data_IF_473718381342
#
_entry.id   IF_473718381342
#
_cell.length_a   1.000
_cell.length_b   1.000
_cell.length_c   1.000
_cell.angle_alpha   90.00
_cell.angle_beta   90.00
_cell.angle_gamma   90.00
#
_symmetry.space_group_name_H-M   'P 1'
#
loop_
_entity.id
_entity.type
_entity.pdbx_description
1 polymer ?
#
# COMPACT_ATOMS: atom_id res chain seq x y z
N UNK A 1 20.76 -26.38 26.57
CA UNK A 1 19.02 -26.76 26.21
C UNK A 1 18.37 -27.29 27.43
N UNK A 2 18.33 -26.28 28.14
CA UNK A 2 17.27 -26.36 29.06
C UNK A 2 16.84 -24.75 29.64
N UNK A 3 16.85 -23.99 29.16
CA UNK A 3 15.91 -22.96 29.16
C UNK A 3 15.11 -22.33 28.41
N UNK A 4 14.76 -23.21 27.47
CA UNK A 4 13.81 -22.53 26.22
C UNK A 4 12.71 -22.99 26.33
N UNK A 5 12.44 -24.58 26.98
CA UNK A 5 10.89 -24.72 27.57
C UNK A 5 10.84 -24.04 28.79
N UNK A 6 11.07 -23.77 29.88
CA UNK A 6 10.75 -22.92 30.91
C UNK A 6 10.55 -21.47 30.09
N UNK A 7 11.41 -20.85 29.37
CA UNK A 7 10.54 -19.34 28.76
C UNK A 7 9.47 -19.69 28.38
N UNK A 8 9.45 -20.94 27.49
CA UNK A 8 8.45 -21.03 27.17
C UNK A 8 6.73 -21.35 27.82
N UNK A 9 7.05 -22.17 28.99
CA UNK A 9 5.94 -22.71 29.77
C UNK A 9 5.87 -21.27 30.67
N UNK A 10 6.80 -20.22 31.49
CA UNK A 10 6.49 -19.00 31.95
C UNK A 10 5.64 -17.98 31.03
N UNK A 11 6.03 -18.05 29.56
CA UNK A 11 5.21 -16.80 29.17
C UNK A 11 3.71 -17.29 28.52
N UNK A 12 3.59 -18.79 28.67
CA UNK A 12 2.00 -19.38 28.37
C UNK A 12 1.16 -18.73 29.36
N UNK A 13 1.99 -19.22 31.03
CA UNK A 13 1.61 -18.74 31.96
C UNK A 13 1.13 -17.18 32.08
N UNK A 14 2.19 -16.08 31.57
CA UNK A 14 2.12 -14.85 31.65
C UNK A 14 0.74 -14.48 30.70
N UNK A 15 0.87 -15.39 29.15
CA UNK A 15 -0.52 -15.08 28.34
C UNK A 15 -1.94 -15.47 29.36
N UNK A 16 -1.88 -16.56 29.84
CA UNK A 16 -2.89 -17.14 30.82
C UNK A 16 -3.79 -16.30 31.58
N UNK A 17 -2.47 -15.59 32.60
CA UNK A 17 -2.87 -14.44 33.75
C UNK A 17 -2.79 -13.33 33.05
N UNK A 18 -2.30 -12.98 32.16
CA UNK A 18 -2.95 -11.70 31.35
C UNK A 18 -4.02 -11.62 30.71
N UNK A 19 -4.65 -13.05 30.73
CA UNK A 19 -6.48 -13.22 30.58
C UNK A 19 -7.25 -13.08 31.65
N UNK A 20 -6.63 -12.88 33.36
CA UNK A 20 -7.24 -12.84 34.41
C UNK A 20 -7.10 -11.76 35.19
N UNK A 21 -6.13 -10.65 34.62
CA UNK A 21 -5.66 -10.08 35.66
C UNK A 21 -5.62 -8.29 34.82
N UNK A 22 -6.09 -7.22 36.15
CA UNK A 22 -6.36 -6.38 35.81
C UNK A 22 -4.97 -5.15 34.97
N UNK A 23 -5.34 -4.42 34.44
CA UNK A 23 -4.39 -3.28 33.84
C UNK A 23 -2.99 -2.80 34.78
N UNK A 24 -3.33 -2.59 35.60
CA UNK A 24 -1.86 -2.10 36.67
C UNK A 24 -1.08 -2.95 36.50
N UNK A 25 -1.37 -4.44 36.66
CA UNK A 25 -0.58 -4.91 36.69
C UNK A 25 0.62 -5.82 35.31
N UNK A 26 -0.19 -5.70 34.36
CA UNK A 26 0.87 -5.50 32.95
C UNK A 26 1.75 -4.63 32.96
N UNK A 27 1.77 -3.27 33.50
CA UNK A 27 2.62 -1.95 32.98
C UNK A 27 4.03 -2.88 34.05
N UNK A 28 4.13 -2.95 34.85
CA UNK A 28 4.90 -3.74 35.95
C UNK A 28 5.80 -4.65 35.03
N UNK A 29 4.83 -5.65 34.83
CA UNK A 29 5.06 -6.50 33.87
C UNK A 29 6.18 -6.38 32.88
N UNK A 30 5.60 -5.61 31.86
CA UNK A 30 6.39 -5.10 30.98
C UNK A 30 7.44 -3.97 31.16
N UNK A 31 7.84 -3.03 32.17
CA UNK A 31 9.09 -2.91 32.25
C UNK A 31 10.06 -3.40 32.92
N UNK A 32 9.62 -4.68 33.72
CA UNK A 32 10.71 -5.86 34.07
C UNK A 32 11.30 -6.82 32.88
N UNK A 33 9.91 -6.63 31.93
CA UNK A 33 10.79 -7.35 30.59
C UNK A 33 11.45 -6.88 29.63
N UNK A 34 11.32 -4.94 29.74
CA UNK A 34 12.45 -4.66 29.22
C UNK A 34 13.58 -4.30 29.51
N UNK A 35 14.05 -4.28 30.90
CA UNK A 35 14.90 -4.27 31.66
C UNK A 35 15.90 -5.63 31.23
N UNK A 36 15.11 -6.66 30.98
CA UNK A 36 15.89 -8.09 30.32
C UNK A 36 16.02 -7.85 29.31
N UNK A 37 14.98 -7.53 28.49
CA UNK A 37 14.98 -7.52 26.63
C UNK A 37 16.65 -6.49 26.85
N UNK A 38 17.50 -5.82 27.23
CA UNK A 38 18.83 -4.54 26.53
C UNK A 38 19.65 -5.33 26.64
N UNK A 39 19.83 -6.91 27.23
CA UNK A 39 21.07 -7.74 27.28
C UNK A 39 21.16 -8.66 25.89
N UNK A 40 19.63 -8.56 25.22
CA UNK A 40 20.08 -9.30 24.43
C UNK A 40 20.45 -9.32 22.86
N UNK A 41 21.05 -9.81 21.86
CA UNK A 41 21.23 -9.69 20.26
C UNK A 41 20.81 -9.30 19.36
N UNK A 42 21.58 -8.60 18.27
CA UNK A 42 20.23 -8.16 17.47
C UNK A 42 19.24 -9.29 17.02
N UNK A 43 19.76 -10.83 16.35
CA UNK A 43 18.98 -11.54 16.32
C UNK A 43 17.89 -12.06 16.81
N UNK A 44 18.31 -12.31 17.97
CA UNK A 44 17.27 -12.57 19.29
C UNK A 44 16.39 -11.65 19.57
N UNK A 45 16.81 -10.14 19.20
CA UNK A 45 15.49 -9.19 18.96
C UNK A 45 14.78 -9.08 18.11
N UNK A 46 15.23 -9.87 16.88
CA UNK A 46 13.89 -9.82 15.44
C UNK A 46 13.48 -11.37 15.79
N UNK A 47 13.78 -12.07 16.21
CA UNK A 47 12.89 -13.16 16.51
C UNK A 47 11.89 -12.90 17.33
N UNK A 48 12.09 -11.83 18.53
CA UNK A 48 11.23 -11.23 19.52
C UNK A 48 10.32 -10.74 18.63
N UNK A 49 10.16 -9.84 18.01
CA UNK A 49 9.44 -8.50 16.81
C UNK A 49 8.89 -9.73 15.96
N UNK A 50 9.30 -10.65 15.61
CA UNK A 50 9.04 -11.74 14.76
C UNK A 50 7.59 -12.20 15.29
N UNK A 51 7.57 -13.11 16.47
CA UNK A 51 7.14 -13.69 17.65
C UNK A 51 6.13 -12.44 18.11
N UNK A 52 6.43 -11.59 18.14
CA UNK A 52 5.33 -10.05 18.51
C UNK A 52 4.19 -9.94 17.18
N UNK A 53 4.81 -10.14 16.42
CA UNK A 53 3.67 -10.36 15.15
C UNK A 53 3.08 -11.23 14.82
N UNK A 54 3.36 -12.29 15.17
CA UNK A 54 2.72 -13.74 14.95
C UNK A 54 1.41 -13.55 16.02
N UNK A 55 1.83 -13.39 17.28
CA UNK A 55 1.04 -13.39 18.18
C UNK A 55 0.05 -12.38 18.40
N UNK A 56 0.82 -10.93 18.06
CA UNK A 56 -0.76 -9.89 17.27
C UNK A 56 -1.58 -10.47 16.41
N UNK A 57 -1.18 -11.20 15.12
CA UNK A 57 -1.89 -11.89 14.48
C UNK A 57 -2.92 -12.98 14.92
N UNK A 58 -2.38 -13.25 15.75
CA UNK A 58 -3.19 -14.91 16.32
C UNK A 58 -3.71 -13.65 17.59
N UNK A 59 -4.30 -13.17 17.62
CA UNK A 59 -4.77 -11.95 18.88
C UNK A 59 -5.83 -11.33 18.44
N UNK A 60 -5.75 -10.97 16.39
CA UNK A 60 -6.44 -10.27 16.01
C UNK A 60 -7.44 -11.28 15.82
N UNK A 61 -7.24 -12.32 15.44
CA UNK A 61 -8.52 -13.68 15.25
C UNK A 61 -9.14 -14.34 16.41
N UNK A 62 -8.47 -14.26 17.38
CA UNK A 62 -9.70 -14.27 18.86
C UNK A 62 -10.62 -13.24 19.04
N UNK A 63 -11.69 -13.50 19.34
CA UNK A 63 -12.85 -12.93 19.55
C UNK A 63 -13.50 -12.36 21.02
N UNK A 64 -12.24 -12.24 21.89
CA UNK A 64 -12.32 -11.63 23.19
C UNK A 64 -12.63 -10.16 23.60
N UNK A 65 -13.40 -9.64 23.18
CA UNK A 65 -13.95 -7.56 23.90
C UNK A 65 -12.79 -7.05 24.09
N UNK A 66 -11.44 -7.44 23.66
CA UNK A 66 -10.93 -6.15 24.56
C UNK A 66 -10.10 -5.10 23.17
N UNK A 67 -10.90 -4.42 22.27
CA UNK A 67 -11.04 -3.13 21.57
C UNK A 67 -9.31 -2.18 21.64
N UNK A 68 -9.42 -2.23 23.10
CA UNK A 68 -8.67 -0.72 23.69
C UNK A 68 -7.34 -1.56 23.60
N UNK A 69 -7.15 -2.34 23.84
CA UNK A 69 -6.41 -3.42 23.86
C UNK A 69 -5.43 -4.06 22.22
N UNK A 70 -6.47 -3.78 21.33
CA UNK A 70 -6.26 -4.39 20.05
C UNK A 70 -5.90 -2.74 19.20
N UNK A 71 -6.70 -2.08 19.61
CA UNK A 71 -5.94 -1.12 19.61
C UNK A 71 -4.74 -0.17 19.30
N UNK A 72 -4.47 -0.46 20.71
CA UNK A 72 -2.91 -0.10 21.42
C UNK A 72 -2.08 -1.11 20.82
N UNK A 73 -2.40 -2.52 20.17
CA UNK A 73 -1.05 -3.32 19.39
C UNK A 73 -1.34 -3.12 18.00
N UNK A 74 -2.24 -2.55 17.35
CA UNK A 74 -2.40 -1.38 16.00
C UNK A 74 -1.45 -0.65 15.93
N UNK A 75 -1.85 0.33 16.60
CA UNK A 75 -0.87 1.27 17.20
C UNK A 75 0.73 1.05 17.52
N UNK A 76 0.76 -0.25 18.03
CA UNK A 76 2.30 -0.98 17.94
C UNK A 76 2.53 -1.09 16.99
N UNK A 77 2.23 -2.22 16.09
CA UNK A 77 2.47 -2.19 14.99
C UNK A 77 2.65 -1.35 13.82
N UNK A 78 1.91 -0.55 13.75
CA UNK A 78 2.02 0.49 13.07
C UNK A 78 3.22 1.41 13.34
N UNK A 79 3.22 1.38 14.81
CA UNK A 79 4.67 2.92 14.93
C UNK A 79 5.82 1.66 14.61
N UNK A 80 5.88 0.78 14.38
CA UNK A 80 7.20 0.01 13.92
C UNK A 80 7.03 -0.22 12.04
N UNK A 81 5.90 0.56 11.82
CA UNK A 81 5.61 0.12 10.11
C UNK A 81 5.69 1.26 9.34
N UNK A 82 5.76 2.98 9.57
CA UNK A 82 5.69 4.03 8.89
C UNK A 82 7.07 4.95 9.20
N UNK A 83 7.90 4.85 8.53
CA UNK A 83 7.93 5.40 7.33
C UNK A 83 9.23 5.23 6.27
N UNK A 84 9.72 4.66 6.59
CA UNK A 84 10.88 3.94 5.67
C UNK A 84 11.39 2.89 4.92
N UNK A 85 10.06 2.27 4.89
CA UNK A 85 9.51 0.89 3.84
C UNK A 85 10.35 0.83 2.11
N UNK A 86 11.59 0.74 1.76
CA UNK A 86 12.26 0.16 0.37
C UNK A 86 11.30 -1.10 -0.25
N UNK A 87 10.83 -0.64 -1.66
CA UNK A 87 10.39 -1.92 -2.25
C UNK A 87 11.41 -1.67 -3.42
N UNK A 88 12.29 -3.04 -3.42
CA UNK A 88 12.92 -3.43 -4.95
C UNK A 88 12.75 -4.58 -5.32
N UNK A 89 12.79 -4.59 -6.73
CA UNK A 89 12.60 -5.52 -7.43
C UNK A 89 14.44 -6.35 -8.09
N UNK A 90 14.27 -7.53 -7.41
CA UNK A 90 15.60 -8.41 -7.31
C UNK A 90 15.86 -8.44 -9.33
N UNK A 91 17.09 -8.83 -9.32
CA UNK A 91 17.76 -9.71 -10.88
C UNK A 91 17.08 -10.28 -11.23
N UNK A 92 16.14 -11.36 -10.19
CA UNK A 92 15.08 -12.45 -10.42
C UNK A 92 13.80 -12.05 -10.77
N UNK A 93 13.29 -10.60 -10.47
CA UNK A 93 12.14 -9.94 -11.29
C UNK A 93 11.32 -9.97 -10.16
N UNK A 94 11.00 -10.69 -8.88
CA UNK A 94 10.67 -10.77 -7.85
C UNK A 94 10.97 -9.20 -6.80
N UNK A 95 9.70 -9.36 -6.12
CA UNK A 95 9.91 -8.18 -4.98
C UNK A 95 10.88 -8.37 -4.00
N UNK A 96 11.35 -7.68 -2.94
CA UNK A 96 11.61 -7.81 -2.02
C UNK A 96 11.95 -6.18 -1.15
N UNK A 97 11.53 -6.38 0.00
CA UNK A 97 11.56 -5.06 1.20
C UNK A 97 12.62 -4.65 1.82
N UNK A 98 12.99 -3.72 2.07
CA UNK A 98 14.08 -2.98 2.94
C UNK A 98 13.43 -2.19 4.22
N UNK A 99 13.35 -2.36 4.87
CA UNK A 99 12.50 -1.37 6.57
C UNK A 99 13.50 -0.12 6.09
N UNK A 100 14.86 0.02 6.15
CA UNK A 100 15.35 1.04 6.15
C UNK A 100 16.53 1.03 5.30
N UNK A 101 17.06 1.82 5.16
CA UNK A 101 18.59 2.31 4.21
C UNK A 101 19.83 0.83 4.45
N UNK A 102 19.78 0.88 5.95
CA UNK A 102 20.74 -0.63 6.24
C UNK A 102 20.41 -1.56 6.68
N UNK A 103 19.02 -1.91 6.73
CA UNK A 103 18.52 -3.24 6.97
C UNK A 103 18.69 -4.10 5.70
N UNK A 104 18.55 -5.88 6.23
CA UNK A 104 18.59 -6.61 4.52
C UNK A 104 17.93 -6.42 3.78
N UNK A 105 17.41 -6.97 2.85
CA UNK A 105 16.58 -7.50 1.62
C UNK A 105 15.65 -8.61 2.01
N UNK A 106 14.11 -8.48 2.54
CA UNK A 106 13.52 -9.74 2.36
C UNK A 106 12.65 -9.67 1.71
N UNK A 107 13.10 -11.04 0.40
CA UNK A 107 12.05 -11.60 -0.16
C UNK A 107 10.52 -11.46 0.53
N UNK A 108 9.60 -10.09 -0.66
CA UNK A 108 7.96 -10.54 -0.64
C UNK A 108 8.00 -12.07 -0.89
N UNK A 109 6.80 -12.57 -0.07
CA UNK A 109 6.32 -13.99 -0.12
C UNK A 109 5.17 -13.57 -1.72
N UNK A 110 4.60 -14.76 -2.08
CA UNK A 110 3.42 -14.93 -3.52
C UNK A 110 3.80 -13.71 -4.52
N UNK A 111 5.11 -13.77 -4.55
CA UNK A 111 5.45 -13.20 -5.79
C UNK A 111 5.32 -13.47 -7.73
N UNK A 112 4.04 -14.58 -7.24
CA UNK A 112 3.86 -15.40 -8.50
C UNK A 112 3.32 -14.07 -9.79
N UNK A 113 4.19 -13.47 -10.12
CA UNK A 113 4.50 -12.52 -11.28
C UNK A 113 5.94 -11.92 -11.08
N UNK A 114 6.39 -11.78 -12.22
CA UNK A 114 7.97 -10.89 -12.47
C UNK A 114 7.26 -9.17 -13.08
N UNK A 115 8.22 -8.73 -12.36
CA UNK A 115 8.16 -7.22 -12.90
C UNK A 115 9.31 -6.78 -13.47
N UNK A 116 9.48 -5.51 -13.55
CA UNK A 116 10.96 -5.09 -14.38
C UNK A 116 10.51 -3.25 -13.91
N UNK A 117 9.78 -2.85 -13.27
CA UNK A 117 9.52 -1.59 -12.67
C UNK A 117 8.45 -1.93 -11.52
N UNK A 118 8.42 -0.77 -10.72
CA UNK A 118 7.63 -0.88 -9.66
C UNK A 118 7.34 0.93 -9.20
N UNK A 119 6.01 1.01 -8.73
CA UNK A 119 5.49 2.60 -8.22
C UNK A 119 4.76 2.04 -7.39
N UNK A 120 4.25 2.93 -6.57
CA UNK A 120 3.68 2.76 -5.56
C UNK A 120 2.57 4.37 -5.96
N UNK A 121 0.82 4.32 -6.21
CA UNK A 121 0.17 4.94 -6.59
C UNK A 121 -0.75 5.47 -5.02
N UNK A 122 -0.93 6.86 -5.06
CA UNK A 122 -1.38 7.64 -3.91
C UNK A 122 -2.55 6.94 -3.29
N UNK A 123 -3.37 5.51 -4.08
CA UNK A 123 -3.83 5.25 -2.69
C UNK A 123 -3.59 3.98 -2.14
N UNK A 124 -2.49 3.46 -2.41
CA UNK A 124 -1.72 2.33 -1.27
C UNK A 124 -1.47 1.38 -2.74
N UNK A 125 -1.87 1.75 -3.75
CA UNK A 125 -1.81 0.49 -4.92
C UNK A 125 -0.83 0.07 -5.26
N UNK A 126 -0.08 -0.63 -5.43
CA UNK A 126 1.20 -1.25 -6.01
C UNK A 126 1.13 -1.32 -7.56
N UNK A 127 1.83 -0.90 -8.78
CA UNK A 127 1.85 -0.18 -9.94
C UNK A 127 3.16 -1.21 -10.01
N UNK A 128 3.03 -2.16 -11.27
CA UNK A 128 4.53 -2.85 -11.82
C UNK A 128 4.89 -2.86 -12.94
N UNK A 129 5.80 -3.38 -13.76
CA UNK A 129 5.02 -3.65 -15.33
C UNK A 129 5.65 -4.54 -15.09
N UNK A 130 4.99 -6.05 -15.86
CA UNK A 130 5.74 -7.24 -16.22
C UNK A 130 6.45 -7.23 -17.36
N UNK A 131 7.21 -8.61 -17.45
CA UNK A 131 8.25 -8.68 -18.38
C UNK A 131 7.31 -9.09 -19.87
N UNK A 132 6.09 -8.57 -19.72
CA UNK A 132 4.84 -8.43 -21.05
C UNK A 132 4.99 -7.24 -21.39
N UNK A 133 5.92 -6.27 -21.01
CA UNK A 133 5.30 -4.71 -20.61
C UNK A 133 4.13 -4.53 -20.89
N UNK A 134 3.05 -5.18 -19.96
CA UNK A 134 1.65 -4.30 -19.35
C UNK A 134 1.98 -4.24 -18.15
N UNK A 135 1.29 -3.21 -17.55
CA UNK A 135 0.77 -2.57 -16.27
C UNK A 135 -0.22 -4.04 -15.26
N UNK A 136 0.52 -3.94 -14.37
CA UNK A 136 -0.04 -5.22 -13.56
C UNK A 136 0.06 -4.34 -12.01
N UNK A 137 -1.39 -4.73 -11.35
CA UNK A 137 -1.64 -3.98 -9.58
C UNK A 137 -1.26 -5.07 -9.20
N UNK A 138 -1.13 -4.48 -7.65
CA UNK A 138 -1.33 -5.48 -6.67
C UNK A 138 -2.13 -4.79 -5.42
N UNK A 139 -3.32 -4.96 -4.74
CA UNK A 139 -3.62 -3.68 -3.51
C UNK A 139 -2.68 -3.68 -2.86
N UNK A 140 -2.00 -4.84 -2.02
CA UNK A 140 -0.75 -4.84 -1.02
C UNK A 140 0.54 -6.01 -1.62
N UNK A 141 1.44 -5.81 -0.88
CA UNK A 141 2.37 -6.17 -0.78
C UNK A 141 2.29 -7.53 -0.97
N UNK A 142 1.23 -8.21 -0.36
CA UNK A 142 1.01 -9.77 -0.59
C UNK A 142 -0.16 -10.49 -1.36
N UNK A 143 -0.91 -9.69 -1.50
CA UNK A 143 -1.93 -9.39 -2.95
C UNK A 143 -1.23 -10.20 -4.13
N UNK A 144 -2.26 -10.73 -4.73
CA UNK A 144 -1.82 -11.24 -5.96
C UNK A 144 -1.65 -10.09 -7.45
N UNK A 145 -1.12 -10.21 -8.42
CA UNK A 145 -0.64 -9.48 -9.50
C UNK A 145 -2.03 -9.67 -10.23
N UNK A 146 -2.58 -8.22 -10.62
CA UNK A 146 -3.87 -8.45 -11.61
C UNK A 146 -3.49 -7.24 -12.49
N UNK A 147 -3.62 -8.31 -14.35
CA UNK A 147 -3.68 -7.46 -15.02
C UNK A 147 -4.28 -6.14 -15.10
N UNK A 148 -3.84 -5.44 -15.50
CA UNK A 148 -4.67 -3.82 -15.75
C UNK A 148 -5.14 -4.33 -17.16
N UNK A 149 -6.12 -3.47 -17.52
CA UNK A 149 -7.25 -3.65 -18.55
C UNK A 149 -6.53 -2.40 -19.63
N UNK A 150 -6.67 -2.55 -20.57
CA UNK A 150 -6.49 -1.94 -21.66
C UNK A 150 -5.10 -1.29 -21.84
N UNK A 151 -4.07 -1.96 -21.36
CA UNK A 151 -2.59 -1.73 -21.85
C UNK A 151 -1.73 -1.98 -22.71
N UNK A 152 -2.99 -1.01 -24.02
CA UNK A 152 -2.72 -0.76 -25.33
C UNK A 152 -1.14 0.02 -25.02
N UNK A 153 -0.37 -0.63 -25.31
CA UNK A 153 1.13 0.45 -25.75
C UNK A 153 2.00 -0.06 -24.35
N UNK A 154 3.33 -0.45 -25.08
CA UNK A 154 4.35 -1.44 -23.96
C UNK A 154 5.32 -0.22 -23.44
N UNK A 155 5.46 -0.26 -21.98
CA UNK A 155 6.21 0.50 -21.26
C UNK A 155 7.14 -0.18 -20.40
N UNK A 156 8.43 0.73 -20.07
CA UNK A 156 9.41 0.48 -19.46
C UNK A 156 9.68 0.86 -18.02
N UNK A 157 8.79 1.81 -18.00
CA UNK A 157 9.02 2.96 -16.57
C UNK A 157 8.09 3.05 -16.16
N UNK A 158 7.41 3.62 -15.01
CA UNK A 158 6.44 3.96 -14.79
C UNK A 158 6.28 5.01 -13.59
N UNK A 159 5.76 6.09 -13.22
CA UNK A 159 5.51 6.42 -12.07
C UNK A 159 4.48 7.17 -12.14
N UNK A 160 3.61 8.04 -10.57
CA UNK A 160 2.54 8.46 -10.56
C UNK A 160 3.33 10.01 -10.26
N UNK A 161 2.40 10.76 -10.84
CA UNK A 161 2.38 12.70 -10.44
C UNK A 161 1.38 12.55 -9.66
N UNK A 162 2.05 13.92 -8.83
CA UNK A 162 1.32 14.51 -7.83
C UNK A 162 -0.74 14.82 -8.06
N UNK A 163 -0.23 15.25 -9.47
CA UNK A 163 -2.11 15.28 -10.31
C UNK A 163 -2.72 13.92 -10.16
N UNK A 164 -1.91 13.19 -10.05
CA UNK A 164 -2.87 11.60 -10.14
C UNK A 164 -2.24 11.40 -11.34
N UNK A 165 -1.80 11.79 -12.52
CA UNK A 165 -1.64 11.38 -13.72
C UNK A 165 -0.68 9.88 -13.97
N UNK A 166 -0.36 9.08 -14.40
CA UNK A 166 0.49 8.19 -14.81
C UNK A 166 1.60 8.58 -15.54
N UNK A 167 2.14 8.52 -15.22
CA UNK A 167 3.53 8.75 -16.58
C UNK A 167 4.40 7.70 -16.78
N UNK A 168 4.37 7.22 -18.08
CA UNK A 168 5.03 6.20 -18.21
C UNK A 168 5.73 6.19 -19.54
N UNK A 169 7.22 5.38 -19.66
CA UNK A 169 8.07 5.26 -20.62
C UNK A 169 7.91 4.37 -21.69
N UNK A 170 7.67 4.77 -23.00
CA UNK A 170 7.40 3.68 -24.02
C UNK A 170 8.47 2.97 -23.85
N UNK A 171 9.15 2.04 -25.15
CA UNK A 171 9.60 0.57 -25.38
C UNK A 171 10.33 1.52 -26.66
N UNK A 172 9.70 3.15 -27.09
CA UNK A 172 10.83 3.42 -28.20
C UNK A 172 11.50 4.81 -27.11
N UNK A 173 11.42 4.90 -25.91
CA UNK A 173 12.16 5.89 -25.14
C UNK A 173 11.76 7.26 -24.95
N UNK A 174 10.06 7.28 -25.49
CA UNK A 174 9.37 8.08 -25.29
C UNK A 174 8.77 8.31 -24.30
N UNK A 175 7.76 9.37 -23.53
CA UNK A 175 6.95 9.91 -22.51
C UNK A 175 5.48 9.83 -22.51
N UNK A 176 5.00 9.13 -22.13
CA UNK A 176 3.46 9.01 -22.39
C UNK A 176 2.70 9.06 -21.00
N UNK A 177 1.76 9.64 -21.40
CA UNK A 177 0.89 9.69 -19.89
C UNK A 177 -0.56 9.40 -19.83
N UNK A 178 -1.17 8.41 -18.59
CA UNK A 178 -2.67 8.16 -18.46
C UNK A 178 -3.05 8.75 -17.82
N UNK A 179 -4.21 9.82 -17.43
CA UNK A 179 -4.98 10.59 -16.65
C UNK A 179 -5.17 9.04 -15.49
N UNK A 180 -5.83 8.27 -15.60
CA UNK A 180 -6.21 6.78 -14.57
C UNK A 180 -5.73 5.59 -14.99
N UNK A 181 -5.66 4.85 -14.44
CA UNK A 181 -5.22 3.39 -14.75
C UNK A 181 -5.69 2.92 -15.58
N UNK A 182 -7.13 2.85 -16.12
CA UNK A 182 -7.70 2.39 -17.46
C UNK A 182 -7.83 3.43 -18.44
N UNK A 183 -7.19 4.49 -18.40
CA UNK A 183 -7.47 5.71 -19.62
C UNK A 183 -6.13 5.41 -20.89
N UNK A 184 -6.57 5.48 -22.32
CA UNK A 184 -4.94 5.43 -23.13
C UNK A 184 -3.96 5.91 -22.84
N UNK A 185 -2.64 5.44 -23.38
CA UNK A 185 -1.81 6.50 -22.98
C UNK A 185 -1.66 7.26 -24.37
N UNK A 186 -1.48 8.58 -23.93
CA UNK A 186 -0.87 9.64 -24.67
C UNK A 186 -0.10 10.17 -24.63
N UNK A 187 0.65 10.09 -26.09
CA UNK A 187 2.15 10.46 -26.27
C UNK A 187 2.26 11.65 -25.40
N UNK A 188 3.19 12.35 -24.63
CA UNK A 188 3.42 13.49 -24.12
C UNK A 188 4.34 14.29 -25.33
N UNK A 189 4.47 15.51 -25.97
CA UNK A 189 4.54 16.21 -26.66
C UNK A 189 6.04 16.52 -26.72
N UNK A 190 6.85 16.93 -27.82
CA UNK A 190 8.31 17.44 -27.66
C UNK A 190 9.12 16.41 -25.91
N UNK A 191 8.87 15.21 -26.71
CA UNK A 191 10.27 13.80 -25.39
C UNK A 191 11.38 14.40 -26.68
N UNK A 192 12.08 14.96 -26.64
CA UNK A 192 13.45 15.09 -27.57
C UNK A 192 13.93 14.90 -26.19
N UNK A 193 15.09 13.47 -26.31
CA UNK A 193 15.91 13.35 -25.30
C UNK A 193 15.18 11.56 -24.70
N UNK A 194 16.05 10.65 -24.92
CA UNK A 194 15.77 8.98 -24.45
C UNK A 194 15.87 8.86 -22.95
N UNK A 195 14.69 8.22 -22.17
CA UNK A 195 14.99 8.73 -20.43
C UNK A 195 14.59 6.59 -20.53
N UNK A 196 15.43 6.06 -20.00
CA UNK A 196 15.16 4.94 -19.37
C UNK A 196 14.33 4.19 -18.08
N UNK A 197 14.52 5.77 -17.35
CA UNK A 197 13.73 5.73 -15.99
C UNK A 197 13.19 6.79 -15.59
N UNK A 198 12.17 7.00 -14.57
CA UNK A 198 11.07 8.48 -14.76
C UNK A 198 10.61 7.85 -13.08
N UNK A 199 11.16 9.50 -12.44
CA UNK A 199 10.27 9.56 -10.80
C UNK A 199 9.89 11.27 -10.70
N UNK A 200 8.98 11.68 -9.76
CA UNK A 200 8.69 13.06 -9.78
C UNK A 200 8.83 13.43 -8.55
N UNK A 201 10.08 14.41 -8.41
CA UNK A 201 10.00 14.96 -7.14
C UNK A 201 9.48 15.58 -6.43
N UNK A 202 9.63 15.66 -5.18
CA UNK A 202 8.51 16.35 -4.15
C UNK A 202 8.21 17.99 -4.53
N UNK A 203 9.15 18.46 -5.35
CA UNK A 203 9.07 20.25 -5.59
C UNK A 203 8.37 19.90 -7.11
N UNK A 204 7.88 18.75 -7.57
CA UNK A 204 7.14 18.92 -8.94
C UNK A 204 8.21 18.12 -10.08
N UNK A 205 9.46 18.43 -9.81
CA UNK A 205 10.44 18.40 -11.23
C UNK A 205 10.68 17.05 -11.63
N UNK A 206 10.29 16.72 -12.88
CA UNK A 206 10.78 15.30 -13.01
C UNK A 206 11.84 14.98 -13.13
N UNK A 207 12.41 14.10 -12.77
CA UNK A 207 13.60 13.25 -13.09
C UNK A 207 13.72 12.17 -13.67
N UNK A 208 14.54 12.03 -14.28
CA UNK A 208 14.76 10.90 -15.47
C UNK A 208 16.42 10.30 -15.95
N UNK A 209 16.22 9.66 -15.90
CA UNK A 209 17.38 8.50 -16.20
C UNK A 209 17.41 8.58 -17.63
N UNK A 210 18.63 9.14 -18.29
CA UNK A 210 18.91 9.33 -20.08
C UNK A 210 19.58 7.92 -20.53
N UNK A 211 19.48 7.26 -21.55
CA UNK A 211 19.86 6.44 -22.00
C UNK A 211 21.50 6.01 -21.69
N UNK A 212 22.40 7.08 -21.56
CA UNK A 212 23.30 7.34 -20.79
C UNK A 212 23.80 7.02 -19.58
N UNK A 213 22.86 6.95 -18.84
CA UNK A 213 22.86 6.66 -17.13
C UNK A 213 22.97 7.79 -16.43
N UNK A 214 22.86 8.77 -17.05
CA UNK A 214 23.14 10.03 -16.58
C UNK A 214 21.52 10.55 -16.05
N UNK A 215 21.32 11.81 -15.03
CA UNK A 215 20.02 12.29 -14.86
C UNK A 215 19.93 13.62 -15.29
N UNK A 216 18.44 13.52 -15.99
CA UNK A 216 18.23 14.89 -16.49
C UNK A 216 16.86 15.31 -15.84
N UNK A 217 16.80 16.25 -15.86
CA UNK A 217 15.73 17.39 -14.93
C UNK A 217 14.82 17.62 -16.12
N UNK A 218 13.40 18.09 -15.83
CA UNK A 218 12.56 18.69 -16.55
C UNK A 218 11.53 19.18 -15.73
N UNK A 219 11.27 20.70 -15.70
CA UNK A 219 10.68 21.01 -14.69
C UNK A 219 8.75 20.82 -14.75
N UNK A 220 8.20 20.91 -16.34
CA UNK A 220 6.79 20.18 -16.40
C UNK A 220 7.27 19.10 -17.01
N UNK A 221 6.20 18.46 -17.79
CA UNK A 221 5.40 17.80 -18.72
C UNK A 221 5.77 18.17 -20.23
N UNK A 222 5.99 19.71 -20.32
CA UNK A 222 6.56 19.80 -21.80
C UNK A 222 7.64 20.75 -21.54
N UNK A 223 8.46 20.71 -20.99
CA UNK A 223 9.73 21.39 -20.63
C UNK A 223 10.52 20.41 -21.00
N UNK A 224 12.20 21.03 -21.85
CA UNK A 224 13.05 20.45 -22.01
C UNK A 224 13.82 19.49 -21.08
N UNK A 225 14.56 18.45 -21.53
CA UNK A 225 15.43 17.93 -20.57
C UNK A 225 16.66 18.64 -20.52
N UNK A 226 17.05 18.61 -19.08
CA UNK A 226 18.13 19.44 -18.74
C UNK A 226 18.88 18.45 -18.02
N UNK A 227 20.37 18.08 -18.31
CA UNK A 227 21.05 17.24 -17.37
C UNK A 227 21.36 18.05 -16.33
N UNK A 228 21.68 17.05 -15.75
CA UNK A 228 22.12 17.36 -14.04
C UNK A 228 23.34 16.98 -13.84
N UNK A 229 24.14 18.44 -13.41
CA UNK A 229 25.41 18.21 -13.29
C UNK A 229 25.99 17.58 -12.10
N UNK A 230 27.31 17.22 -12.46
CA UNK A 230 27.97 15.87 -11.33
C UNK A 230 27.50 15.05 -11.33
N UNK A 231 26.43 14.35 -12.28
CA UNK A 231 26.36 13.23 -11.96
C UNK A 231 27.62 12.09 -12.20
N UNK A 232 28.23 12.00 -11.31
CA UNK A 232 29.65 11.38 -11.47
C UNK A 232 29.20 9.79 -10.53
N UNK A 233 28.78 8.69 -11.41
CA UNK A 233 28.10 7.93 -11.10
C UNK A 233 26.81 7.47 -11.63
N UNK A 234 27.24 6.43 -12.77
CA UNK A 234 25.80 5.82 -13.66
C UNK A 234 24.93 5.16 -13.42
N UNK A 235 23.36 5.61 -13.08
CA UNK A 235 22.33 4.51 -12.18
C UNK A 235 21.10 3.89 -13.49
N UNK A 236 20.70 3.38 -12.63
CA UNK A 236 19.65 2.75 -13.78
C UNK A 236 18.34 2.45 -13.14
N UNK A 237 17.96 3.16 -12.16
CA UNK A 237 16.99 3.54 -11.79
C UNK A 237 16.68 4.27 -9.91
N UNK A 238 16.14 5.17 -10.29
CA UNK A 238 16.14 6.49 -9.11
C UNK A 238 14.41 6.85 -8.57
N UNK A 239 14.66 6.77 -7.36
CA UNK A 239 13.35 7.57 -6.52
C UNK A 239 13.90 8.43 -5.67
N UNK A 240 12.97 9.50 -5.33
CA UNK A 240 12.75 10.05 -4.17
C UNK A 240 12.77 9.57 -3.08
N UNK A 241 12.84 9.89 -1.50
CA UNK A 241 12.75 8.89 -0.40
C UNK A 241 11.78 10.48 0.39
N UNK A 242 11.05 10.35 1.31
CA UNK A 242 9.66 10.60 1.89
C UNK A 242 11.16 12.37 2.76
N UNK A 243 12.33 11.91 3.00
CA UNK A 243 13.04 12.98 3.64
C UNK A 243 13.90 13.92 2.77
N UNK A 244 13.36 13.26 1.48
CA UNK A 244 13.94 14.40 0.18
C UNK A 244 15.26 14.02 -0.37
N UNK A 245 15.91 12.59 -0.07
CA UNK A 245 17.35 12.12 -0.19
C UNK A 245 16.48 11.50 -1.92
N UNK A 246 17.58 11.64 -2.61
CA UNK A 246 17.69 11.18 -3.73
C UNK A 246 17.93 9.17 -3.90
N UNK A 247 17.05 8.68 -4.18
CA UNK A 247 17.83 7.01 -3.95
C UNK A 247 18.09 6.74 -5.20
N UNK A 248 19.18 6.09 -5.66
CA UNK A 248 19.29 5.29 -7.28
C UNK A 248 19.90 4.00 -7.01
N UNK A 249 19.70 3.16 -7.95
CA UNK A 249 20.55 1.74 -8.12
C UNK A 249 21.58 2.07 -9.52
N UNK A 250 23.03 1.97 -8.91
CA UNK A 250 24.20 2.06 -9.83
C UNK A 250 24.11 1.06 -10.64
N UNK A 251 24.76 0.66 -12.16
CA UNK A 251 25.01 0.23 -12.94
C UNK A 251 25.67 -1.30 -12.30
N UNK A 252 26.15 -1.47 -11.62
CA UNK A 252 26.58 -2.52 -10.50
C UNK A 252 25.55 -2.85 -9.50
N UNK A 253 24.30 -2.63 -9.33
CA UNK A 253 23.11 -3.21 -8.77
C UNK A 253 23.20 -3.07 -7.52
N UNK A 254 23.95 -2.04 -7.39
CA UNK A 254 23.95 -1.42 -5.50
C UNK A 254 23.43 -0.25 -5.57
N UNK A 255 23.21 -0.12 -4.19
CA UNK A 255 22.03 1.55 -3.58
C UNK A 255 22.89 2.39 -3.41
N UNK A 256 22.74 3.75 -4.22
CA UNK A 256 23.43 4.68 -3.93
C UNK A 256 22.47 5.58 -3.18
N UNK A 257 23.24 6.66 -2.66
CA UNK A 257 22.18 7.91 -1.95
C UNK A 257 22.49 9.05 -2.50
N UNK A 258 21.79 10.45 -2.74
CA UNK A 258 22.39 11.35 -3.10
C UNK A 258 21.55 12.45 -1.92
N UNK A 259 22.21 13.19 -1.44
CA UNK A 259 21.26 14.42 -1.03
C UNK A 259 20.29 15.25 -1.08
N UNK A 260 20.80 15.64 -2.37
CA UNK A 260 20.19 16.81 -3.05
C UNK A 260 20.79 16.49 -4.96
N UNK A 261 20.14 16.82 -5.57
CA UNK A 261 20.56 16.90 -7.08
C UNK A 261 21.60 17.10 -7.63
N UNK A 262 22.54 17.61 -6.67
CA UNK A 262 23.80 18.20 -7.34
C UNK A 262 24.63 17.59 -6.07
N UNK A 263 24.65 16.70 -5.37
CA UNK A 263 25.39 16.18 -4.58
C UNK A 263 26.46 15.11 -4.91
N UNK A 264 27.12 14.44 -4.33
CA UNK A 264 27.48 13.39 -4.80
C UNK A 264 26.73 11.98 -4.79
N UNK A 265 26.96 10.93 -5.31
CA UNK A 265 26.29 9.65 -4.81
C UNK A 265 27.03 9.29 -3.71
N UNK A 266 26.36 8.50 -3.30
CA UNK A 266 27.47 7.95 -1.57
C UNK A 266 26.60 6.72 -1.66
N UNK A 267 27.62 5.74 -1.59
CA UNK A 267 26.74 3.89 -1.40
C UNK A 267 26.20 3.53 -0.05
N UNK A 268 25.21 3.14 -0.53
CA UNK A 268 24.42 2.78 0.54
C UNK A 268 25.15 1.36 1.12
N UNK A 269 25.43 1.09 2.57
CA UNK A 269 26.13 -0.03 3.27
C UNK A 269 25.21 -1.52 3.49
N UNK A 270 25.86 -2.35 2.83
CA UNK A 270 24.87 -3.80 2.96
C UNK A 270 24.32 -3.67 2.15
N UNK A 271 24.60 -3.62 0.59
CA UNK A 271 23.58 -3.72 -0.50
C UNK A 271 23.88 -5.20 -0.44
N UNK A 272 23.70 -6.16 0.11
CA UNK A 272 24.00 -7.34 -0.40
C UNK A 272 22.30 -7.95 -0.89
N UNK A 273 22.73 -8.07 -1.97
CA UNK A 273 21.40 -8.18 -3.07
C UNK A 273 21.08 -7.34 -4.39
N UNK A 274 21.19 -8.08 -5.34
CA UNK A 274 21.35 -7.24 -6.76
C UNK A 274 19.72 -6.55 -6.77
N UNK A 275 19.31 -5.42 -6.82
CA UNK A 275 18.26 -4.66 -7.43
C UNK A 275 18.60 -4.22 -8.73
N UNK A 276 17.11 -3.94 -9.32
CA UNK A 276 16.84 -3.74 -10.66
C UNK A 276 16.03 -2.57 -10.62
N UNK A 277 14.54 -2.62 -9.59
CA UNK A 277 13.85 -0.93 -9.83
C UNK A 277 13.61 -1.04 -7.91
N UNK A 278 13.64 0.35 -7.91
CA UNK A 278 13.42 0.77 -6.63
C UNK A 278 11.95 1.88 -6.03
N UNK A 279 11.60 1.59 -5.36
CA UNK A 279 10.38 2.96 -5.08
C UNK A 279 10.41 2.63 -3.50
N UNK A 280 10.09 3.84 -2.61
CA UNK A 280 9.29 3.70 -1.34
C UNK A 280 8.25 3.83 -1.09
N UNK A 281 7.93 3.13 -0.05
CA UNK A 281 6.39 2.70 0.20
C UNK A 281 6.19 3.58 1.30
N UNK A 282 4.36 4.55 0.91
CA UNK A 282 3.84 5.02 1.72
C UNK A 282 2.96 4.64 2.29
N UNK A 283 2.90 3.78 3.29
CA UNK A 283 1.99 3.27 4.39
C UNK A 283 1.23 4.47 5.19
N UNK A 284 -0.64 5.15 4.84
CA UNK A 284 -0.59 6.13 5.32
C UNK A 284 -0.90 6.30 6.90
N UNK A 285 0.04 7.08 7.64
CA UNK A 285 -0.24 6.85 9.56
C UNK A 285 -1.34 7.01 9.46
N UNK A 286 -2.53 6.03 9.94
CA UNK A 286 -3.74 7.01 10.85
C UNK A 286 -3.38 8.02 11.72
N UNK A 287 -3.57 9.29 10.78
CA UNK A 287 -3.30 10.26 12.11
C UNK A 287 -4.68 10.29 12.82
N UNK A 288 -3.95 10.46 13.97
CA UNK A 288 -4.94 10.72 15.22
C UNK A 288 -5.99 11.66 15.20
N UNK A 289 -7.64 11.49 15.29
CA UNK A 289 -8.50 12.11 15.25
C UNK A 289 -8.01 13.50 15.01
N UNK A 290 -8.81 14.26 14.49
CA UNK A 290 -9.28 15.86 14.07
C UNK A 290 -9.30 16.36 15.18
N UNK A 291 -8.75 17.16 16.31
CA UNK A 291 -9.81 17.82 17.21
C UNK A 291 -9.74 18.62 16.73
N UNK A 292 -11.60 19.21 17.43
CA UNK A 292 -12.09 20.13 16.76
C UNK A 292 -11.77 20.84 17.45
N UNK A 293 -10.91 22.64 17.56
CA UNK A 293 -10.54 23.41 18.17
C UNK A 293 -11.57 24.22 17.62
N UNK A 294 -12.82 24.67 19.14
CA UNK A 294 -14.18 25.19 18.65
C UNK A 294 -13.54 26.54 18.67
N UNK A 295 -13.74 27.09 17.51
CA UNK A 295 -13.94 28.73 17.07
C UNK A 295 -15.07 29.18 17.33
N UNK A 296 -15.30 30.40 18.75
CA UNK A 296 -16.55 30.74 18.62
C UNK A 296 -17.07 31.67 17.34
N UNK A 297 -18.50 31.69 17.43
CA UNK A 297 -19.22 32.39 16.56
C UNK A 297 -19.28 33.80 17.00
N UNK A 298 -19.19 34.58 16.07
CA UNK A 298 -19.65 35.98 15.47
C UNK A 298 -20.65 36.19 14.78
N UNK A 299 -21.88 36.17 14.81
CA UNK A 299 -22.73 36.09 13.72
C UNK A 299 -22.83 37.14 12.66
N UNK A 300 -22.75 37.30 11.24
CA UNK A 300 -23.99 38.23 10.69
C UNK A 300 -24.62 37.01 9.24
N UNK A 301 -25.84 37.46 9.65
CA UNK A 301 -26.87 37.11 8.18
C UNK A 301 -26.69 38.07 7.15
N UNK A 302 -26.98 37.53 5.97
CA UNK A 302 -28.41 36.91 5.44
C UNK A 302 -27.89 36.21 3.82
N UNK A 303 -28.60 35.13 4.07
CA UNK A 303 -29.62 34.64 2.55
C UNK A 303 -28.97 35.14 1.22
N UNK A 304 -28.53 34.37 -0.07
CA UNK A 304 -29.33 33.72 -0.60
C UNK A 304 -28.89 32.31 -1.22
N UNK A 305 -30.54 31.39 -1.49
CA UNK A 305 -30.51 30.00 -1.71
C UNK A 305 -30.12 29.42 -2.86
N UNK A 306 -29.32 28.50 -2.87
CA UNK A 306 -29.24 27.66 -4.05
C UNK A 306 -29.33 26.39 -3.06
N UNK A 307 -29.85 25.17 -3.64
CA UNK A 307 -30.35 24.21 -2.85
C UNK A 307 -29.37 22.65 -2.91
N UNK A 308 -28.95 22.44 -1.78
CA UNK A 308 -28.24 21.80 -1.11
C UNK A 308 -28.70 20.82 -0.89
N UNK A 309 -28.37 19.23 -1.87
CA UNK A 309 -29.12 18.27 -1.29
C UNK A 309 -27.68 17.70 -0.66
N UNK A 310 -28.56 17.15 0.91
CA UNK A 310 -27.61 16.64 2.40
C UNK A 310 -27.16 15.58 1.74
N UNK A 311 -26.02 14.89 2.00
CA UNK A 311 -25.51 13.94 2.13
C UNK A 311 -24.77 13.50 3.47
N UNK A 312 -25.25 13.62 4.87
CA UNK A 312 -24.95 12.19 6.16
C UNK A 312 -25.49 11.11 5.32
N UNK A 313 -24.86 9.94 5.92
CA UNK A 313 -24.63 9.23 6.95
C UNK A 313 -23.62 7.90 6.76
N UNK A 314 -23.51 7.88 7.86
CA UNK A 314 -22.77 5.90 8.02
C UNK A 314 -23.46 5.10 7.40
N UNK A 315 -22.49 4.61 6.64
CA UNK A 315 -22.76 2.86 5.12
C UNK A 315 -23.44 2.36 6.29
N UNK A 316 -24.40 1.71 5.65
CA UNK A 316 -25.84 0.89 6.40
C UNK A 316 -25.36 -0.57 5.85
N UNK A 317 -24.26 -1.19 5.19
CA UNK A 317 -24.25 -2.12 4.56
C UNK A 317 -22.88 -2.24 5.75
N UNK A 318 -22.36 -2.81 6.54
CA UNK A 318 -21.69 -3.90 8.11
C UNK A 318 -21.32 -5.27 7.34
N UNK A 319 -20.41 -5.55 8.07
CA UNK A 319 -19.67 -7.06 8.34
C UNK A 319 -19.01 -7.35 6.73
N UNK A 320 -17.86 -7.70 6.45
CA UNK A 320 -17.32 -7.87 5.48
C UNK A 320 -16.61 -9.24 5.58
N UNK A 321 -17.34 -10.43 5.09
CA UNK A 321 -16.96 -12.20 4.95
C UNK A 321 -16.75 -12.63 3.72
N UNK A 322 -15.32 -12.93 4.08
CA UNK A 322 -14.20 -13.44 2.36
C UNK A 322 -14.82 -15.05 2.44
N UNK A 323 -14.67 -15.51 0.93
CA UNK A 323 -14.54 -17.03 1.18
C UNK A 323 -16.40 -17.23 1.33
N UNK A 324 -17.25 -16.47 1.60
CA UNK A 324 -18.25 -16.67 1.86
C UNK A 324 -19.03 -16.67 0.58
N UNK A 325 -20.61 -17.29 0.11
CA UNK A 325 -21.75 -16.27 -0.86
C UNK A 325 -23.07 -16.30 0.58
N UNK A 326 -23.73 -15.28 0.22
CA UNK A 326 -24.92 -15.01 1.21
C UNK A 326 -26.16 -16.05 0.48
N UNK A 327 -25.82 -17.21 0.38
CA UNK A 327 -26.82 -17.82 -0.87
C UNK A 327 -28.40 -17.26 -0.74
N UNK A 328 -29.01 -17.05 -1.64
CA UNK A 328 -30.74 -16.69 -2.14
C UNK A 328 -30.45 -15.30 -1.51
N UNK A 329 -32.43 -15.09 -2.32
CA UNK A 329 -32.78 -13.76 -2.11
C UNK A 329 -32.44 -12.73 -2.59
N UNK A 330 -31.50 -13.19 -4.26
CA UNK A 330 -31.21 -12.05 -5.23
C UNK A 330 -32.17 -11.43 -5.72
N UNK A 331 -31.95 -10.08 -5.56
CA UNK A 331 -33.30 -9.22 -6.19
C UNK A 331 -33.60 -8.81 -7.03
N UNK A 332 -31.99 -9.34 -8.56
CA UNK A 332 -32.08 -10.02 -9.51
C UNK A 332 -30.90 -11.33 -9.46
N UNK A 333 -31.25 -12.25 -9.84
CA UNK A 333 -31.27 -13.59 -9.84
C UNK A 333 -30.61 -13.97 -11.60
N UNK A 334 -31.14 -12.95 -12.24
CA UNK A 334 -31.33 -13.53 -13.62
C UNK A 334 -29.71 -12.72 -14.28
N UNK A 335 -29.78 -11.40 -13.63
CA UNK A 335 -28.45 -10.14 -14.23
C UNK A 335 -27.90 -9.66 -12.94
N UNK A 336 -27.28 -10.60 -12.18
CA UNK A 336 -26.05 -9.85 -11.43
C UNK A 336 -25.76 -8.43 -12.17
N UNK A 337 -25.38 -6.78 -11.05
CA UNK A 337 -24.66 -6.14 -11.85
C UNK A 337 -23.13 -6.57 -11.90
N UNK A 338 -22.56 -5.52 -12.43
CA UNK A 338 -21.41 -5.75 -13.33
C UNK A 338 -20.16 -4.67 -11.91
N UNK A 339 -19.70 -4.90 -10.96
CA UNK A 339 -19.28 -3.81 -10.56
C UNK A 339 -17.46 -4.42 -9.97
N UNK A 340 -16.58 -3.28 -9.72
CA UNK A 340 -15.01 -3.37 -9.83
C UNK A 340 -14.60 -3.75 -8.06
N UNK A 341 -15.27 -3.70 -7.03
CA UNK A 341 -15.22 -3.97 -5.54
C UNK A 341 -16.37 -4.19 -4.55
N UNK A 342 -15.97 -5.06 -4.32
CA UNK A 342 -16.64 -5.22 -2.67
C UNK A 342 -17.76 -3.86 -2.21
N UNK A 343 -17.05 -3.19 -2.04
CA UNK A 343 -17.34 -1.52 -1.80
C UNK A 343 -18.41 -1.06 -2.47
N UNK A 344 -17.95 -1.12 -3.98
CA UNK A 344 -18.86 -1.00 -5.34
C UNK A 344 -20.32 -1.64 -4.80
N UNK A 345 -20.11 -2.96 -4.81
CA UNK A 345 -21.17 -3.58 -4.42
C UNK A 345 -22.31 -3.59 -3.36
N UNK A 346 -21.53 -3.06 -2.07
CA UNK A 346 -22.10 -2.57 -1.00
C UNK A 346 -22.58 -1.57 -0.97
N UNK A 347 -21.94 -0.26 -1.62
CA UNK A 347 -22.86 0.80 -2.24
C UNK A 347 -24.18 0.55 -3.29
N UNK A 348 -24.20 -0.17 -3.96
CA UNK A 348 -24.84 -0.88 -4.84
C UNK A 348 -26.45 -1.04 -3.82
N UNK A 349 -25.99 -2.42 -3.00
CA UNK A 349 -27.17 -2.77 -2.06
C UNK A 349 -27.37 -1.67 -1.28
N UNK A 350 -27.05 -0.45 -1.00
CA UNK A 350 -27.77 0.67 -0.35
C UNK A 350 -28.34 1.52 -1.17
N UNK A 351 -28.41 1.94 -2.24
CA UNK A 351 -29.28 1.89 -2.98
C UNK A 351 -30.68 0.90 -3.03
N UNK A 352 -30.50 0.17 -2.77
CA UNK A 352 -31.41 -0.60 -2.19
C UNK A 352 -32.68 -0.51 -0.90
N UNK A 353 -34.12 -0.11 -0.52
CA UNK A 353 -34.08 0.21 0.45
C UNK A 353 -34.56 -1.57 1.26
N UNK A 354 -35.01 -1.99 0.60
CA UNK A 354 -35.12 -3.91 0.98
C UNK A 354 -33.96 -4.54 0.94
N UNK A 355 -32.56 -4.18 0.21
CA UNK A 355 -31.32 -5.15 0.23
C UNK A 355 -30.84 -5.08 1.39
N UNK A 356 -30.91 -6.36 2.03
CA UNK A 356 -30.28 -6.35 3.40
C UNK A 356 -28.55 -7.55 3.33
N UNK A 357 -28.40 -7.73 2.03
CA UNK A 357 -27.00 -8.73 2.06
C UNK A 357 -26.25 -8.41 0.51
N UNK A 358 -25.66 -8.65 0.42
CA UNK A 358 -24.88 -8.35 -1.04
C UNK A 358 -23.83 -9.79 -1.11
N UNK A 359 -23.21 -10.60 -2.10
CA UNK A 359 -22.10 -10.78 -2.83
C UNK A 359 -21.66 -10.14 -3.64
N UNK A 360 -20.33 -10.24 -3.40
CA UNK A 360 -19.16 -9.89 -5.05
C UNK A 360 -18.60 -10.98 -5.62
N UNK A 361 -18.28 -11.12 -6.29
CA UNK A 361 -17.67 -12.56 -7.19
C UNK A 361 -16.10 -11.45 -7.47
N UNK A 362 -15.15 -12.01 -6.83
CA UNK A 362 -13.98 -11.29 -6.99
C UNK A 362 -13.57 -11.57 -8.54
N UNK A 363 -13.24 -12.75 -9.11
CA UNK A 363 -13.06 -13.60 -10.39
C UNK A 363 -14.09 -12.90 -11.58
N UNK A 364 -14.92 -12.72 -11.38
CA UNK A 364 -16.13 -12.39 -12.28
C UNK A 364 -16.55 -10.74 -12.62
N UNK A 365 -16.30 -10.15 -11.42
CA UNK A 365 -16.64 -8.96 -10.98
C UNK A 365 -18.08 -8.96 -10.73
N UNK A 366 -19.09 -9.69 -10.57
CA UNK A 366 -20.52 -9.70 -10.32
C UNK A 366 -20.92 -9.55 -8.97
N UNK A 367 -21.60 -9.11 -8.93
CA UNK A 367 -22.49 -8.36 -7.64
C UNK A 367 -23.82 -9.06 -7.59
N UNK A 368 -24.11 -9.41 -6.39
CA UNK A 368 -25.65 -9.94 -6.32
C UNK A 368 -26.16 -9.28 -5.17
N UNK A 369 -26.69 -8.02 -5.14
CA UNK A 369 -27.59 -7.32 -4.17
C UNK A 369 -29.06 -8.51 -3.68
N UNK A 370 -29.18 -8.35 -2.53
CA UNK A 370 -29.85 -9.64 -1.36
C UNK A 370 -30.79 -8.97 -0.86
N UNK A 371 -32.71 -9.38 -0.72
CA UNK A 371 -33.29 -9.06 0.19
C UNK A 371 -33.17 -9.91 1.42
N UNK A 372 -33.07 -10.49 1.08
CA UNK A 372 -32.91 -11.67 2.80
C UNK A 372 -31.62 -12.62 2.22
N UNK A 373 -30.96 -13.03 3.54
CA UNK A 373 -30.16 -14.51 3.39
C UNK A 373 -30.70 -15.76 3.88
N UNK A 374 -30.91 -16.92 3.15
CA UNK A 374 -31.42 -17.89 3.20
C UNK A 374 -30.00 -18.75 4.24
N UNK A 375 -28.85 -19.12 3.57
CA UNK A 375 -27.78 -19.56 3.78
C UNK A 375 -26.05 -18.74 3.73
N UNK A 376 -25.65 -19.19 4.25
CA UNK A 376 -24.06 -18.45 4.32
C UNK A 376 -23.22 -19.31 3.86
N UNK A 377 -23.18 -19.80 2.63
CA UNK A 377 -22.30 -20.86 1.85
C UNK A 377 -20.90 -20.55 1.85
N UNK A 378 -19.98 -22.15 1.77
CA UNK A 378 -18.45 -21.61 1.49
C UNK A 378 -17.78 -21.38 -0.17
N UNK A 379 -17.56 -20.00 -0.32
CA UNK A 379 -17.63 -19.70 -1.35
C UNK A 379 -16.39 -18.74 -1.85
N UNK A 380 -14.88 -19.68 -2.65
CA UNK A 380 -13.37 -19.13 -2.34
C UNK A 380 -13.25 -17.64 -2.58
N UNK A 381 -13.96 -17.64 -3.71
CA UNK A 381 -14.15 -16.20 -4.91
C UNK A 381 -15.16 -15.23 -4.48
N UNK A 382 -16.07 -15.53 -3.46
CA UNK A 382 -17.13 -14.64 -2.76
C UNK A 382 -17.03 -13.88 -1.58
N UNK A 383 -16.96 -12.61 -2.00
CA UNK A 383 -16.69 -11.79 -0.77
C UNK A 383 -18.52 -11.33 -0.60
N UNK A 384 -18.74 -11.05 0.88
CA UNK A 384 -20.00 -10.70 1.22
C UNK A 384 -20.17 -9.43 2.34
N UNK A 385 -21.32 -9.32 2.17
CA UNK A 385 -21.85 -8.45 3.64
C UNK A 385 -23.11 -8.13 3.76
N UNK A 386 -23.41 -7.74 4.84
CA UNK A 386 -24.89 -8.00 5.53
C UNK A 386 -25.21 -6.26 5.42
N UNK A 387 -26.64 -6.04 5.03
CA UNK A 387 -26.84 -4.32 5.52
C UNK A 387 -28.07 -4.17 6.09
N UNK A 388 -28.43 -2.82 6.64
CA UNK A 388 -29.22 -2.89 8.08
C UNK A 388 -30.92 -2.28 6.79
N UNK A 389 -31.76 -2.94 7.25
CA UNK A 389 -33.06 -2.16 6.64
C UNK A 389 -33.62 -0.95 6.75
N UNK A 390 -33.29 0.18 6.51
CA UNK A 390 -33.62 1.77 6.53
C UNK A 390 -35.09 1.58 7.40
N UNK A 391 -35.10 1.99 7.79
CA UNK A 391 -36.53 2.46 8.65
C UNK A 391 -37.16 3.20 8.16
N UNK A 392 -38.19 3.38 7.66
CA UNK A 392 -39.58 3.98 7.20
C UNK A 392 -39.42 5.54 8.07
#
# INVERSE_FOLDING_TARGET
MRSFTIVVVIMALVAIVAKHSSVATHDSYSQALRRRLNGYNDDEREQYNMFLRRVAQQLADDKDDDESFRATMRKRVDSVSNDGTILGIGTNYKLYTRATLNSDWIQVPNTMGEVIAVTQLHDGTILGIGQDYKLWTRATLNSDWIQVPNTMGAVIGVTQLQDGTILGIGTNDKLYTRATLNSDWIQVPNTMGAVIGVTQLQDGTILGIGTNNKLYTRATLNSDWIEVQNTMGAVIAVTQLHNGTILGIGTNNKLYTRATLNSDWIEVPNTMGAVIGITQLNYPTISATPTSKAATNTASKAATATTTAHLSTSSRCTEIVIGKDNYGGDMDATHPAQVHSPAACAALCEQYLDCTAWTFNVQSGKCWTKDKTTSVNASPDAITGTCKKSSK
#
